data_IF_643151365737
#
_entry.id   IF_643151365737
#
_cell.length_a   1.000
_cell.length_b   1.000
_cell.length_c   1.000
_cell.angle_alpha   90.00
_cell.angle_beta   90.00
_cell.angle_gamma   90.00
#
_symmetry.space_group_name_H-M   'P 1'
#
loop_
_entity.id
_entity.type
_entity.pdbx_description
1 polymer ?
#
# COMPACT_ATOMS: atom_id res chain seq x y z
N UNK A 1 66.42 -56.89 -38.26
CA UNK A 1 66.99 -56.95 -37.14
C UNK A 1 66.43 -55.83 -35.64
N UNK A 2 65.14 -56.03 -35.05
CA UNK A 2 64.50 -54.92 -34.15
C UNK A 2 65.33 -53.93 -32.82
N UNK A 3 64.91 -53.10 -32.42
CA UNK A 3 63.63 -52.62 -31.92
C UNK A 3 63.92 -51.34 -31.84
N UNK A 4 62.13 -50.85 -31.73
CA UNK A 4 61.63 -49.97 -31.42
C UNK A 4 61.92 -49.47 -30.06
N UNK A 5 61.75 -47.61 -29.74
CA UNK A 5 61.29 -47.02 -28.64
C UNK A 5 60.62 -45.67 -28.97
N UNK A 6 58.64 -45.95 -28.46
CA UNK A 6 58.24 -44.51 -28.45
C UNK A 6 58.89 -44.05 -26.42
N UNK A 7 58.50 -42.39 -26.60
CA UNK A 7 58.60 -42.14 -25.46
C UNK A 7 56.81 -42.11 -24.82
N UNK A 8 56.85 -42.69 -23.78
CA UNK A 8 55.45 -42.79 -22.60
C UNK A 8 55.75 -41.18 -22.34
N UNK A 9 54.45 -40.83 -22.60
CA UNK A 9 54.32 -39.18 -21.40
C UNK A 9 53.17 -40.17 -20.47
N UNK A 10 53.59 -39.55 -19.18
CA UNK A 10 52.39 -39.77 -18.19
C UNK A 10 51.44 -38.96 -18.23
N UNK A 11 50.55 -40.11 -17.22
CA UNK A 11 48.83 -38.76 -17.01
C UNK A 11 49.34 -38.39 -15.79
N UNK A 12 48.45 -37.53 -14.95
CA UNK A 12 48.31 -36.91 -13.45
C UNK A 12 49.48 -35.58 -13.57
N UNK A 13 48.28 -34.37 -13.69
CA UNK A 13 48.99 -33.47 -12.62
C UNK A 13 47.23 -32.55 -12.83
N UNK A 14 46.38 -33.82 -12.02
CA UNK A 14 45.09 -33.03 -11.35
C UNK A 14 45.26 -31.71 -10.31
N UNK A 15 45.58 -31.19 -10.49
CA UNK A 15 45.65 -29.86 -9.39
C UNK A 15 43.90 -30.14 -8.32
N UNK A 16 44.08 -30.22 -7.06
CA UNK A 16 43.04 -30.42 -6.23
C UNK A 16 42.11 -28.95 -6.18
N UNK A 17 40.77 -29.62 -7.05
CA UNK A 17 39.79 -28.27 -6.95
C UNK A 17 39.16 -28.76 -5.50
N UNK A 18 39.62 -27.19 -4.56
CA UNK A 18 39.04 -26.97 -3.69
C UNK A 18 37.07 -26.80 -3.24
N UNK A 19 37.04 -27.70 -3.26
CA UNK A 19 35.31 -27.92 -2.90
C UNK A 19 34.62 -26.62 -2.24
N UNK A 20 35.48 -26.01 -2.02
CA UNK A 20 34.82 -24.77 -1.01
C UNK A 20 34.56 -23.24 -1.73
N UNK A 21 34.18 -23.49 -3.01
CA UNK A 21 33.98 -22.11 -3.78
C UNK A 21 32.62 -22.53 -4.32
N UNK A 22 31.76 -22.95 -4.23
CA UNK A 22 30.44 -22.98 -4.64
C UNK A 22 29.56 -22.59 -4.12
N UNK A 23 29.54 -21.85 -2.60
CA UNK A 23 28.32 -21.38 -1.76
C UNK A 23 28.64 -20.24 -1.28
N UNK A 24 28.10 -19.68 -2.06
CA UNK A 24 28.09 -17.38 -1.90
C UNK A 24 27.42 -16.84 -3.21
N UNK A 25 25.96 -17.46 -2.80
CA UNK A 25 24.81 -17.07 -3.89
C UNK A 25 23.32 -17.31 -2.70
N UNK A 26 23.36 -18.65 -1.86
CA UNK A 26 22.44 -18.60 -1.14
C UNK A 26 21.97 -17.52 0.23
N UNK A 27 23.25 -17.49 1.32
CA UNK A 27 23.25 -16.38 2.06
C UNK A 27 22.44 -15.15 2.17
N UNK A 28 23.21 -14.44 1.19
CA UNK A 28 22.58 -13.15 1.04
C UNK A 28 20.97 -12.93 0.87
N UNK A 29 20.32 -13.96 -0.03
CA UNK A 29 18.89 -13.87 -0.63
C UNK A 29 17.91 -14.02 0.96
N UNK A 30 18.70 -15.11 1.73
CA UNK A 30 17.66 -15.78 3.04
C UNK A 30 17.43 -14.13 3.96
N UNK A 31 18.96 -13.96 3.95
CA UNK A 31 18.37 -12.22 5.07
C UNK A 31 17.90 -11.36 4.27
N UNK A 32 17.63 -11.02 2.73
CA UNK A 32 17.12 -10.20 2.07
C UNK A 32 15.70 -10.23 2.30
N UNK A 33 15.40 -11.70 2.41
CA UNK A 33 13.90 -12.31 2.28
C UNK A 33 13.17 -12.12 3.66
N UNK A 34 13.67 -12.46 4.47
CA UNK A 34 13.21 -12.15 5.83
C UNK A 34 13.41 -10.80 6.61
N UNK A 35 14.05 -9.40 6.41
CA UNK A 35 14.07 -8.38 6.41
C UNK A 35 12.82 -7.91 4.65
N UNK A 36 12.89 -8.52 3.81
CA UNK A 36 11.32 -7.69 2.51
C UNK A 36 10.63 -8.07 3.90
N UNK A 37 10.47 -9.34 4.19
CA UNK A 37 9.57 -9.78 5.20
C UNK A 37 8.65 -8.77 6.13
N UNK A 38 9.65 -8.78 7.85
CA UNK A 38 9.81 -7.33 8.43
C UNK A 38 9.20 -6.58 7.82
N UNK A 39 9.62 -5.80 7.07
CA UNK A 39 8.91 -4.15 6.62
C UNK A 39 7.53 -4.42 5.90
N UNK A 40 7.00 -5.90 5.55
CA UNK A 40 5.89 -6.06 4.56
C UNK A 40 4.59 -5.96 5.92
N UNK A 41 5.22 -7.13 7.20
CA UNK A 41 4.64 -6.94 8.54
C UNK A 41 4.52 -5.62 8.83
N UNK A 42 5.29 -4.70 8.46
CA UNK A 42 4.85 -3.57 9.43
C UNK A 42 3.88 -2.39 8.00
N UNK A 43 3.70 -2.89 7.30
CA UNK A 43 3.02 -2.13 6.08
C UNK A 43 1.32 -2.62 6.44
N UNK A 44 1.41 -3.87 6.67
CA UNK A 44 0.45 -4.72 6.77
C UNK A 44 -0.81 -4.11 8.35
N UNK A 45 0.51 -4.18 9.34
CA UNK A 45 -0.17 -2.91 10.10
C UNK A 45 -0.84 -1.77 10.36
N UNK A 46 0.18 -1.11 9.09
CA UNK A 46 -0.51 0.45 8.89
C UNK A 46 -1.74 0.38 8.26
N UNK A 47 -1.67 -0.78 7.15
CA UNK A 47 -2.57 -0.53 6.71
C UNK A 47 -4.45 -1.24 7.00
N UNK A 48 -4.08 -2.30 8.43
CA UNK A 48 -5.03 -2.19 9.34
C UNK A 48 -5.07 -1.15 9.96
N UNK A 49 -4.95 -0.29 10.60
CA UNK A 49 -4.86 0.86 11.08
C UNK A 49 -5.42 1.84 10.43
N UNK A 50 -5.12 2.21 9.05
CA UNK A 50 -5.95 2.84 8.05
C UNK A 50 -7.30 2.22 7.63
N UNK A 51 -7.49 1.41 7.80
CA UNK A 51 -8.81 0.62 7.75
C UNK A 51 -9.66 0.45 8.85
N UNK A 52 -9.26 0.91 9.88
CA UNK A 52 -9.91 1.23 11.33
C UNK A 52 -10.43 2.97 11.40
N UNK A 53 -9.22 3.76 11.12
CA UNK A 53 -9.23 5.14 10.72
C UNK A 53 -10.50 5.43 9.99
N UNK A 54 -10.16 4.91 8.73
CA UNK A 54 -11.51 5.25 7.88
C UNK A 54 -13.26 4.70 8.10
N UNK A 55 -13.08 3.41 8.85
CA UNK A 55 -14.20 2.82 9.45
C UNK A 55 -15.24 4.17 10.34
N UNK A 56 -14.24 4.76 11.17
CA UNK A 56 -14.37 5.55 12.41
C UNK A 56 -14.87 6.85 11.35
N UNK A 57 -14.24 7.25 10.27
CA UNK A 57 -14.28 8.80 9.73
C UNK A 57 -15.42 8.21 9.14
N UNK A 58 -16.06 7.42 8.54
CA UNK A 58 -17.02 6.88 7.57
C UNK A 58 -18.31 6.84 8.65
N UNK A 59 -18.16 6.45 10.09
CA UNK A 59 -19.64 6.88 10.68
C UNK A 59 -19.70 8.12 11.48
N UNK A 60 -18.96 8.75 11.12
CA UNK A 60 -18.72 10.24 11.72
C UNK A 60 -19.69 10.53 10.61
N UNK A 61 -19.08 10.75 9.05
CA UNK A 61 -19.64 11.10 7.55
C UNK A 61 -21.09 10.73 7.44
N UNK A 62 -21.71 9.35 7.67
CA UNK A 62 -22.98 8.94 8.15
C UNK A 62 -23.51 9.61 8.67
N UNK A 63 -22.99 10.18 10.21
CA UNK A 63 -23.96 11.29 11.02
C UNK A 63 -24.18 12.48 10.63
N UNK A 64 -22.90 13.06 9.81
CA UNK A 64 -23.28 14.48 8.83
C UNK A 64 -23.94 14.66 7.82
N UNK A 65 -24.27 13.09 7.61
CA UNK A 65 -25.57 12.67 6.38
C UNK A 65 -27.14 13.01 7.04
N UNK A 66 -27.04 12.08 7.77
CA UNK A 66 -28.13 11.94 8.71
C UNK A 66 -28.83 13.30 8.98
N UNK A 67 -27.98 13.85 9.60
CA UNK A 67 -28.18 15.43 10.02
C UNK A 67 -29.05 16.55 8.72
N UNK A 68 -27.76 16.05 7.99
CA UNK A 68 -27.70 17.30 6.31
C UNK A 68 -29.31 16.79 6.02
N UNK A 69 -29.86 15.31 5.89
CA UNK A 69 -31.48 14.94 5.53
C UNK A 69 -32.60 15.23 6.80
N UNK A 70 -32.15 15.18 7.69
CA UNK A 70 -33.02 15.60 8.94
C UNK A 70 -33.32 17.50 8.65
N UNK A 71 -32.68 18.33 8.23
CA UNK A 71 -32.37 19.56 7.95
C UNK A 71 -32.54 20.23 6.33
N UNK A 72 -32.88 19.38 5.52
CA UNK A 72 -33.19 19.74 3.90
C UNK A 72 -31.56 20.33 3.35
N UNK A 73 -30.71 19.90 4.36
CA UNK A 73 -29.62 20.37 3.73
C UNK A 73 -28.96 19.65 2.64
N UNK A 74 -27.85 19.95 1.82
CA UNK A 74 -27.22 19.41 0.86
C UNK A 74 -26.49 18.21 1.00
N UNK A 75 -26.31 17.14 0.24
CA UNK A 75 -25.36 16.29 0.66
C UNK A 75 -23.87 17.11 0.20
N UNK A 76 -23.66 17.58 -0.40
CA UNK A 76 -22.20 18.20 -1.05
C UNK A 76 -22.28 19.72 -0.89
N UNK A 77 -21.00 20.01 -0.47
CA UNK A 77 -20.64 21.56 0.44
C UNK A 77 -19.40 21.82 -0.25
N UNK A 78 -19.69 22.37 -1.48
CA UNK A 78 -18.10 22.54 -2.09
C UNK A 78 -16.83 23.60 -1.44
N UNK A 79 -17.75 24.62 -0.41
CA UNK A 79 -16.65 25.69 -0.01
C UNK A 79 -15.96 24.43 1.12
N UNK A 80 -16.57 23.24 1.75
CA UNK A 80 -16.18 22.73 2.98
C UNK A 80 -15.14 21.85 2.18
N UNK A 81 -15.58 21.18 1.13
CA UNK A 81 -14.70 20.49 0.17
C UNK A 81 -13.10 20.61 -0.13
N UNK A 82 -13.32 22.24 -0.75
CA UNK A 82 -12.45 23.00 -1.24
C UNK A 82 -11.61 23.32 -0.18
N UNK A 83 -12.39 23.25 1.44
CA UNK A 83 -11.42 23.60 2.29
C UNK A 83 -10.55 22.66 2.81
N UNK A 84 -11.04 21.60 2.98
CA UNK A 84 -10.63 20.16 3.75
C UNK A 84 -9.64 19.58 2.51
N UNK A 85 -9.73 20.11 1.22
CA UNK A 85 -8.23 19.79 0.01
C UNK A 85 -7.55 20.38 1.00
N UNK A 86 -6.86 22.24 0.61
CA UNK A 86 -6.50 22.59 1.06
C UNK A 86 -5.67 22.37 2.34
N UNK A 87 -6.61 22.22 3.52
CA UNK A 87 -5.97 21.88 4.57
C UNK A 87 -5.30 20.27 4.58
N UNK A 88 -5.27 19.52 3.69
CA UNK A 88 -4.82 18.21 3.43
C UNK A 88 -3.43 18.41 2.92
N UNK A 89 -3.44 18.79 2.00
CA UNK A 89 -2.37 19.04 1.27
C UNK A 89 -1.05 19.73 1.77
N UNK A 90 -1.68 20.93 2.91
CA UNK A 90 -0.39 21.37 3.86
C UNK A 90 0.07 20.25 4.83
N UNK A 91 -1.10 18.94 4.99
CA UNK A 91 -0.54 18.15 6.13
C UNK A 91 0.34 17.04 5.53
N UNK A 92 0.21 16.53 3.95
CA UNK A 92 1.07 16.51 3.05
C UNK A 92 2.41 16.53 3.38
N UNK A 93 2.41 17.75 3.02
CA UNK A 93 3.72 18.48 2.65
C UNK A 93 4.15 18.43 3.96
N UNK A 94 3.82 18.79 5.09
CA UNK A 94 4.62 18.31 6.99
C UNK A 94 4.47 17.55 6.72
N UNK A 95 4.24 16.13 6.32
CA UNK A 95 4.31 14.44 6.53
C UNK A 95 5.87 13.83 5.53
N UNK A 96 5.47 14.90 4.49
CA UNK A 96 6.68 14.45 3.33
C UNK A 96 5.78 13.51 2.71
N UNK A 97 4.79 13.74 2.33
CA UNK A 97 4.36 12.89 0.65
C UNK A 97 3.53 14.14 0.42
N UNK A 98 3.44 13.43 -0.92
CA UNK A 98 3.16 13.51 -2.09
C UNK A 98 1.87 14.44 -2.32
N UNK A 99 1.34 16.08 -2.37
CA UNK A 99 0.33 16.21 -2.42
C UNK A 99 -0.13 16.03 -2.84
N UNK A 100 0.01 15.80 -4.23
CA UNK A 100 -1.07 15.85 -5.18
C UNK A 100 -1.78 14.42 -5.08
N UNK A 101 -0.88 13.18 -4.48
CA UNK A 101 -1.17 12.09 -4.44
C UNK A 101 -2.06 12.09 -2.97
N UNK A 102 -1.90 12.79 -1.65
CA UNK A 102 -2.77 12.72 -1.28
C UNK A 102 -4.34 13.59 -1.23
N UNK A 103 -3.97 14.86 -2.21
CA UNK A 103 -5.50 14.99 -2.51
C UNK A 103 -6.53 13.77 -3.61
N UNK A 104 -5.96 13.17 -4.72
CA UNK A 104 -6.18 12.82 -5.47
C UNK A 104 -7.01 11.46 -4.47
N UNK A 105 -6.21 10.97 -3.15
CA UNK A 105 -6.92 9.99 -1.97
C UNK A 105 -8.17 10.47 -1.58
N UNK A 106 -8.47 12.09 -1.21
CA UNK A 106 -9.08 12.67 -0.58
C UNK A 106 -10.54 12.89 -1.05
N UNK A 107 -9.99 13.28 -2.67
CA UNK A 107 -11.22 13.60 -3.50
C UNK A 107 -11.96 12.30 -3.56
N UNK A 108 -11.27 11.09 -4.08
CA UNK A 108 -11.39 9.47 -4.17
C UNK A 108 -12.78 9.32 -2.97
N UNK A 109 -12.25 9.84 -1.10
CA UNK A 109 -12.68 9.50 0.20
C UNK A 109 -14.02 10.59 0.03
N UNK A 110 -13.97 12.17 -0.63
CA UNK A 110 -14.90 12.97 -0.36
C UNK A 110 -16.36 12.39 -1.63
N UNK A 111 -15.99 11.67 -3.01
CA UNK A 111 -16.98 11.27 -4.06
C UNK A 111 -17.50 10.05 -2.88
N UNK A 112 -16.90 9.11 -2.12
CA UNK A 112 -17.83 8.25 -1.32
C UNK A 112 -18.75 8.63 -0.50
N UNK A 113 -18.62 9.60 0.25
CA UNK A 113 -19.05 10.06 1.33
C UNK A 113 -20.19 11.04 0.56
N UNK A 114 -20.04 11.26 -0.57
CA UNK A 114 -21.67 12.45 -0.86
C UNK A 114 -22.41 11.11 -1.48
N UNK A 115 -21.77 10.33 -2.11
CA UNK A 115 -22.91 9.52 -2.66
C UNK A 115 -23.71 8.38 -1.07
N UNK A 116 -22.82 8.25 -0.27
CA UNK A 116 -23.78 8.01 1.12
C UNK A 116 -24.41 8.77 1.47
N UNK A 117 -24.66 10.47 1.29
CA UNK A 117 -25.37 11.42 2.41
C UNK A 117 -26.73 11.51 0.78
N UNK A 118 -26.20 11.26 -0.52
CA UNK A 118 -27.69 11.17 -1.54
C UNK A 118 -28.48 9.69 -0.74
N UNK A 119 -27.84 8.66 -0.65
CA UNK A 119 -28.71 7.11 -0.36
C UNK A 119 -29.33 7.66 0.73
N UNK A 120 -28.73 8.57 1.93
CA UNK A 120 -29.26 8.60 3.05
C UNK A 120 -30.83 9.73 3.03
N UNK A 121 -29.96 10.89 2.47
CA UNK A 121 -31.53 11.61 1.66
C UNK A 121 -32.42 10.89 1.21
N UNK A 122 -32.20 10.13 0.19
CA UNK A 122 -33.00 9.48 -0.72
C UNK A 122 -34.09 8.78 0.77
N UNK A 123 -33.56 7.69 1.13
CA UNK A 123 -33.85 6.94 2.36
C UNK A 123 -35.14 7.59 3.30
N UNK A 124 -34.33 9.22 3.77
CA UNK A 124 -35.06 9.85 4.72
C UNK A 124 -36.36 10.69 4.26
N UNK A 125 -36.45 10.94 2.74
CA UNK A 125 -37.53 11.25 2.37
C UNK A 125 -38.73 10.24 1.73
N UNK A 126 -37.88 8.86 1.53
CA UNK A 126 -39.11 7.72 1.39
C UNK A 126 -40.00 7.61 2.51
N UNK A 127 -39.29 7.61 3.79
CA UNK A 127 -39.67 7.57 4.96
C UNK A 127 -40.92 8.54 5.59
N UNK A 128 -40.43 9.95 4.90
CA UNK A 128 -41.39 10.86 4.94
C UNK A 128 -42.96 10.73 4.58
N UNK A 129 -42.84 9.72 3.35
CA UNK A 129 -43.81 9.86 1.88
C UNK A 129 -44.83 8.69 2.51
N UNK A 130 -44.47 7.74 3.69
CA UNK A 130 -44.87 6.57 3.42
C UNK A 130 -45.79 6.31 4.94
#
# INVERSE_FOLDING_TARGET
>A
MTPATHPTARPEDHAPVDPAASDVPHRTSETALERLSSIRGTIDNIDAALIHLLAERFKATQRVGRLKAENDLPPSDPEREKAQIQRLRSLAEAAHLDPEFAEKFLNFIISEVIRHHEAISEDHHRGQDA
#
